data_IF_726138203561
#
_entry.id   IF_726138203561
#
_cell.length_a   1.000
_cell.length_b   1.000
_cell.length_c   1.000
_cell.angle_alpha   90.00
_cell.angle_beta   90.00
_cell.angle_gamma   90.00
#
_symmetry.space_group_name_H-M   'P 1'
#
loop_
_entity.id
_entity.type
_entity.pdbx_description
1 polymer ?
#
# COMPACT_ATOMS: atom_id res chain seq x y z
N UNK A 1 26.29 -36.19 3.48
CA UNK A 1 25.70 -35.34 2.38
C UNK A 1 25.41 -33.74 2.75
N UNK A 2 25.95 -32.79 1.89
CA UNK A 2 26.00 -31.35 2.55
C UNK A 2 24.06 -31.05 1.85
N UNK A 3 22.67 -30.45 1.87
CA UNK A 3 22.09 -30.27 1.42
C UNK A 3 21.79 -29.02 0.50
N UNK A 4 21.58 -29.25 -0.91
CA UNK A 4 21.30 -28.09 -1.86
C UNK A 4 20.22 -27.32 -1.75
N UNK A 5 20.52 -26.32 -2.57
CA UNK A 5 19.57 -25.48 -2.05
C UNK A 5 18.98 -24.19 -3.21
N UNK A 6 17.90 -24.71 -4.25
CA UNK A 6 17.83 -23.66 -5.49
C UNK A 6 17.52 -22.25 -5.47
N UNK A 7 16.72 -22.31 -3.99
CA UNK A 7 15.83 -20.34 -3.21
C UNK A 7 17.09 -20.35 -2.09
N UNK A 8 16.93 -19.12 -1.92
CA UNK A 8 17.73 -18.89 -1.27
C UNK A 8 17.28 -18.34 0.22
N UNK A 9 16.09 -18.62 -0.15
CA UNK A 9 14.93 -18.62 1.16
C UNK A 9 14.83 -19.76 1.85
N UNK A 10 15.09 -20.99 1.20
CA UNK A 10 14.94 -22.56 1.68
C UNK A 10 16.05 -22.91 2.29
N UNK A 11 17.14 -22.39 2.01
CA UNK A 11 18.61 -22.45 2.21
C UNK A 11 18.13 -21.46 3.99
N UNK A 12 17.77 -20.32 3.86
CA UNK A 12 17.69 -19.51 5.11
C UNK A 12 16.45 -20.35 6.10
N UNK A 13 15.74 -20.40 5.77
CA UNK A 13 14.66 -21.23 6.98
C UNK A 13 15.64 -22.29 7.43
N UNK A 14 16.25 -22.97 6.47
CA UNK A 14 16.93 -24.61 6.87
C UNK A 14 17.66 -24.10 8.12
N UNK A 15 19.06 -22.87 7.73
CA UNK A 15 19.89 -22.78 8.49
C UNK A 15 19.42 -22.10 9.68
N UNK A 16 18.20 -21.51 9.90
CA UNK A 16 17.36 -20.76 11.04
C UNK A 16 17.20 -22.27 12.09
N UNK A 17 16.15 -22.69 11.24
CA UNK A 17 15.94 -24.33 11.94
C UNK A 17 17.09 -25.45 12.41
N UNK A 18 18.23 -25.39 11.57
CA UNK A 18 19.45 -26.62 11.93
C UNK A 18 20.17 -25.73 13.04
N UNK A 19 20.29 -24.53 12.82
CA UNK A 19 21.06 -24.15 14.15
C UNK A 19 19.93 -24.07 15.31
N UNK A 20 18.75 -23.70 15.22
CA UNK A 20 17.78 -23.70 16.95
C UNK A 20 17.69 -24.88 17.18
N UNK A 21 17.86 -26.34 16.24
CA UNK A 21 18.19 -27.48 16.61
C UNK A 21 19.09 -27.76 17.60
N UNK A 22 20.54 -27.83 16.58
CA UNK A 22 21.57 -27.64 17.25
C UNK A 22 22.10 -26.77 18.50
N UNK A 23 21.07 -25.46 18.86
CA UNK A 23 21.37 -25.14 19.95
C UNK A 23 20.45 -25.88 21.37
N UNK A 24 20.08 -26.67 21.08
CA UNK A 24 18.86 -27.27 21.90
C UNK A 24 19.59 -28.90 22.89
N UNK A 25 20.91 -28.73 22.01
CA UNK A 25 21.87 -29.78 22.65
C UNK A 25 23.33 -29.23 23.36
N UNK A 26 23.00 -28.18 23.17
CA UNK A 26 24.38 -27.28 23.56
C UNK A 26 24.37 -27.06 24.95
N UNK A 27 25.37 -26.92 25.65
CA UNK A 27 25.17 -26.25 27.03
C UNK A 27 24.57 -24.96 27.25
N UNK A 28 24.24 -24.42 28.20
CA UNK A 28 23.51 -23.01 28.78
C UNK A 28 24.80 -22.02 28.43
N UNK A 29 24.34 -21.20 27.87
CA UNK A 29 25.48 -19.91 27.97
C UNK A 29 25.43 -19.19 29.67
N UNK A 30 26.87 -19.20 29.70
CA UNK A 30 26.81 -18.44 30.54
C UNK A 30 27.38 -16.98 30.71
N UNK A 31 26.48 -15.81 31.23
CA UNK A 31 26.92 -14.23 31.17
C UNK A 31 26.70 -13.84 32.81
N UNK A 32 27.91 -12.97 32.63
CA UNK A 32 28.27 -12.19 33.71
C UNK A 32 27.75 -10.50 33.71
N UNK A 33 26.63 -9.83 34.79
CA UNK A 33 26.27 -8.98 34.39
C UNK A 33 26.73 -7.88 35.85
N UNK A 34 27.52 -6.78 35.39
CA UNK A 34 28.28 -6.38 36.42
C UNK A 34 27.27 -4.96 36.28
N UNK A 35 27.16 -3.95 37.86
CA UNK A 35 25.83 -3.13 37.91
C UNK A 35 26.54 -2.18 38.66
N UNK A 36 27.35 -1.10 38.04
CA UNK A 36 27.86 0.08 39.33
C UNK A 36 26.95 0.98 39.67
N UNK A 37 27.10 1.02 40.79
CA UNK A 37 26.02 2.37 41.31
C UNK A 37 27.39 3.23 41.79
N UNK A 38 26.89 4.88 41.08
CA UNK A 38 27.87 5.93 41.07
C UNK A 38 27.25 6.98 42.18
N UNK A 39 27.26 7.19 42.97
CA UNK A 39 27.13 9.02 43.99
C UNK A 39 27.85 9.60 43.31
N UNK A 40 26.84 10.62 42.84
CA UNK A 40 27.01 11.82 42.13
C UNK A 40 26.14 12.82 43.35
N UNK A 41 26.70 13.52 44.31
CA UNK A 41 26.42 14.13 45.19
C UNK A 41 25.06 13.73 45.68
N UNK A 42 25.29 13.07 46.48
CA UNK A 42 23.88 11.82 46.74
C UNK A 42 22.66 11.64 45.84
N UNK A 43 22.60 11.84 44.37
CA UNK A 43 22.17 11.21 43.27
C UNK A 43 23.27 9.93 42.60
N UNK A 44 22.08 9.43 42.79
CA UNK A 44 22.32 7.60 42.67
C UNK A 44 22.47 7.22 40.80
N UNK A 45 23.33 7.28 40.33
CA UNK A 45 23.72 6.80 39.03
C UNK A 45 24.00 5.33 38.42
N UNK A 46 23.52 4.68 37.51
CA UNK A 46 23.29 3.03 37.44
C UNK A 46 24.75 2.99 36.06
N UNK A 47 25.48 2.48 35.61
CA UNK A 47 25.77 1.70 34.71
C UNK A 47 25.67 0.36 34.94
N UNK A 48 25.03 -0.27 34.43
CA UNK A 48 25.10 -1.82 33.79
C UNK A 48 25.70 -2.34 32.81
N UNK A 49 26.46 -3.37 32.52
CA UNK A 49 26.94 -4.08 31.50
C UNK A 49 26.78 -5.53 31.34
N UNK A 50 26.84 -6.28 30.63
CA UNK A 50 26.93 -8.01 30.27
C UNK A 50 27.71 -8.16 29.20
N UNK A 51 28.15 -9.40 29.67
CA UNK A 51 29.03 -9.96 28.88
C UNK A 51 29.33 -11.76 29.29
N UNK A 52 29.39 -12.35 27.66
CA UNK A 52 29.11 -13.36 28.06
C UNK A 52 30.61 -14.53 28.57
N UNK A 53 30.51 -14.85 29.62
CA UNK A 53 31.70 -15.86 29.98
C UNK A 53 31.72 -16.87 29.39
N UNK A 54 30.88 -17.62 28.96
CA UNK A 54 30.95 -19.32 28.35
C UNK A 54 29.96 -18.94 26.96
N UNK A 55 29.91 -18.95 25.67
CA UNK A 55 29.47 -19.39 24.77
C UNK A 55 28.29 -20.21 25.12
N UNK A 56 27.98 -21.41 25.40
CA UNK A 56 27.07 -22.78 24.56
C UNK A 56 26.46 -22.57 23.17
N UNK A 57 24.91 -22.50 23.60
CA UNK A 57 24.00 -22.42 22.68
C UNK A 57 24.09 -21.29 21.83
N UNK A 58 25.15 -20.22 22.46
CA UNK A 58 25.50 -18.80 21.76
C UNK A 58 26.21 -19.30 20.17
N UNK A 59 27.03 -20.06 20.08
CA UNK A 59 28.10 -20.50 19.49
C UNK A 59 27.11 -21.17 17.88
N UNK A 60 25.83 -21.63 18.53
CA UNK A 60 25.15 -22.25 16.79
C UNK A 60 23.97 -21.09 16.43
N UNK A 61 23.18 -20.37 17.43
CA UNK A 61 22.34 -19.39 16.99
C UNK A 61 22.78 -18.12 17.24
N UNK A 62 24.22 -17.44 17.68
CA UNK A 62 24.37 -15.78 17.73
C UNK A 62 23.64 -15.12 16.74
N UNK A 63 23.64 -15.69 14.87
CA UNK A 63 23.42 -14.86 14.16
C UNK A 63 22.00 -14.40 14.39
N UNK A 64 21.00 -15.33 14.97
CA UNK A 64 19.54 -14.88 14.96
C UNK A 64 18.93 -14.35 16.46
N UNK A 65 20.05 -13.53 16.96
CA UNK A 65 19.50 -13.15 18.35
C UNK A 65 20.54 -11.86 18.89
N UNK A 66 19.65 -10.96 19.25
CA UNK A 66 20.17 -9.48 19.75
C UNK A 66 21.08 -9.89 21.14
N UNK A 67 22.87 -9.78 20.94
CA UNK A 67 23.29 -10.27 21.94
C UNK A 67 24.02 -8.48 22.57
N UNK A 68 23.30 -7.67 23.43
CA UNK A 68 24.10 -6.57 23.63
C UNK A 68 25.12 -7.47 24.60
N UNK A 69 26.42 -6.79 24.36
CA UNK A 69 27.50 -7.16 25.06
C UNK A 69 28.41 -5.43 25.28
N UNK A 70 28.20 -5.54 26.60
CA UNK A 70 29.07 -4.03 27.14
C UNK A 70 30.26 -4.44 28.61
N UNK A 71 31.00 -4.68 28.32
CA UNK A 71 31.73 -4.82 28.93
C UNK A 71 32.02 -3.44 29.65
N UNK A 72 32.33 -3.38 31.21
CA UNK A 72 32.00 -2.57 32.04
C UNK A 72 33.99 -2.37 32.75
N UNK A 73 34.21 -0.98 32.98
CA UNK A 73 36.11 -1.29 33.45
C UNK A 73 35.37 -1.55 34.95
N UNK A 74 36.77 -2.06 35.50
CA UNK A 74 37.07 -2.69 36.47
C UNK A 74 36.98 -1.85 37.71
N UNK A 75 36.49 -2.22 38.47
CA UNK A 75 36.06 -0.83 39.56
C UNK A 75 36.30 -1.50 41.07
N UNK A 76 36.59 -0.86 42.04
CA UNK A 76 36.68 -1.12 43.66
C UNK A 76 35.24 -0.03 44.25
N UNK A 77 34.83 -0.73 45.21
CA UNK A 77 34.07 -0.34 46.04
C UNK A 77 34.79 0.95 47.00
N UNK A 78 34.21 2.34 46.78
CA UNK A 78 34.61 3.50 47.54
C UNK A 78 35.60 4.36 46.49
N UNK A 79 35.78 3.70 45.18
CA UNK A 79 36.66 4.41 44.43
C UNK A 79 36.26 5.61 44.02
N UNK A 80 37.16 6.57 43.33
CA UNK A 80 36.53 8.21 42.84
C UNK A 80 36.42 8.19 41.26
N UNK A 81 35.37 8.93 40.77
CA UNK A 81 35.36 9.30 39.56
C UNK A 81 35.21 10.41 39.20
N UNK A 82 35.94 10.96 38.01
CA UNK A 82 35.93 12.14 37.23
C UNK A 82 34.59 12.60 36.69
N UNK A 83 33.45 13.11 37.05
CA UNK A 83 32.50 13.44 36.00
C UNK A 83 32.78 14.40 34.99
N UNK A 84 33.21 14.03 33.73
CA UNK A 84 33.50 14.51 32.31
C UNK A 84 32.69 15.37 31.87
N UNK A 85 31.52 15.08 31.54
CA UNK A 85 30.42 15.87 31.17
C UNK A 85 28.76 15.13 31.49
N UNK A 86 27.76 15.76 32.17
CA UNK A 86 26.23 15.43 32.58
C UNK A 86 25.43 16.13 30.81
N UNK A 87 24.83 14.87 31.09
CA UNK A 87 23.76 15.18 29.62
C UNK A 87 22.49 15.02 29.94
N UNK A 88 21.27 16.18 30.25
CA UNK A 88 19.96 16.32 30.27
C UNK A 88 19.45 15.55 28.85
N UNK A 89 18.41 14.69 29.20
CA UNK A 89 17.76 14.37 27.76
C UNK A 89 16.55 13.86 28.48
N UNK A 90 15.85 15.14 27.05
CA UNK A 90 14.36 15.05 26.97
C UNK A 90 13.51 13.48 26.21
N UNK A 91 12.94 13.46 26.73
CA UNK A 91 12.60 11.92 26.13
C UNK A 91 10.66 12.30 26.52
N UNK A 92 10.01 11.23 25.49
CA UNK A 92 8.43 11.25 25.01
C UNK A 92 8.24 9.82 25.44
N UNK A 93 6.95 9.58 25.98
CA UNK A 93 6.19 8.53 26.21
C UNK A 93 5.83 8.08 24.42
N UNK A 94 6.16 6.62 24.58
CA UNK A 94 6.09 5.84 22.48
C UNK A 94 5.12 5.15 23.07
N UNK A 95 4.45 5.38 21.42
CA UNK A 95 3.32 4.13 21.58
C UNK A 95 3.20 3.17 21.68
N UNK A 96 2.35 2.54 22.10
CA UNK A 96 2.63 0.40 21.67
C UNK A 96 3.16 0.65 20.36
N UNK A 97 3.89 -0.47 20.06
CA UNK A 97 4.25 -0.91 18.91
C UNK A 97 3.18 -1.47 17.87
N UNK A 98 2.57 -1.12 16.84
CA UNK A 98 2.34 -1.89 15.74
C UNK A 98 2.22 -3.21 15.64
N UNK A 99 1.56 -3.99 15.29
CA UNK A 99 1.61 -5.49 14.73
C UNK A 99 2.45 -5.51 14.14
N UNK A 100 3.36 -6.64 13.65
CA UNK A 100 3.57 -7.25 12.28
C UNK A 100 3.15 -8.73 12.08
N UNK A 101 3.81 -9.12 10.44
CA UNK A 101 2.59 -10.67 10.43
C UNK A 101 3.38 -11.60 11.39
N UNK A 102 4.40 -11.79 11.87
CA UNK A 102 5.12 -12.57 12.87
C UNK A 102 4.90 -12.19 14.26
N UNK A 103 3.94 -11.47 14.99
CA UNK A 103 3.78 -10.91 16.37
C UNK A 103 2.31 -10.58 16.27
N UNK A 104 1.27 -10.64 15.19
CA UNK A 104 0.41 -10.62 15.24
C UNK A 104 -0.16 -12.38 15.28
N UNK A 105 0.88 -13.28 15.05
CA UNK A 105 0.62 -14.39 14.40
C UNK A 105 0.71 -14.86 15.75
N UNK A 106 2.15 -14.57 17.10
CA UNK A 106 1.75 -14.49 18.21
C UNK A 106 0.60 -14.29 18.82
N UNK A 107 0.21 -12.99 18.92
CA UNK A 107 -1.06 -12.69 19.49
C UNK A 107 -2.37 -13.92 19.39
N UNK A 108 -2.72 -13.99 17.98
CA UNK A 108 -3.39 -14.88 17.46
C UNK A 108 -3.01 -16.38 18.70
N UNK A 109 -2.10 -16.70 18.14
CA UNK A 109 -1.81 -18.07 19.59
C UNK A 109 -2.04 -18.00 20.86
N UNK A 110 -1.60 -16.75 21.45
CA UNK A 110 -1.71 -15.75 23.06
C UNK A 110 -3.05 -16.17 23.12
N UNK A 111 -4.42 -15.93 22.19
CA UNK A 111 -5.36 -16.34 22.35
C UNK A 111 -6.12 -17.10 21.95
N UNK A 112 -5.24 -18.15 21.25
CA UNK A 112 -5.75 -19.55 21.15
C UNK A 112 -7.41 -19.10 20.17
N UNK A 113 -6.51 -18.32 19.07
CA UNK A 113 -7.62 -17.80 17.95
C UNK A 113 -6.50 -18.66 16.35
N UNK A 114 -7.62 -19.49 15.59
CA UNK A 114 -6.73 -20.35 15.27
C UNK A 114 -5.84 -21.35 14.82
N UNK A 115 -5.70 -22.11 14.20
CA UNK A 115 -4.47 -23.55 14.79
C UNK A 115 -2.92 -22.83 14.26
N UNK A 116 -2.16 -23.66 14.22
CA UNK A 116 -1.14 -23.60 13.90
C UNK A 116 -0.67 -23.56 12.45
N UNK A 117 -2.19 -23.94 11.51
CA UNK A 117 -1.88 -24.03 9.82
C UNK A 117 -2.92 -22.66 9.85
N UNK A 118 -3.60 -22.34 10.35
CA UNK A 118 -4.52 -21.20 9.42
C UNK A 118 -4.18 -20.11 9.85
N UNK A 119 -3.53 -19.76 11.04
CA UNK A 119 -2.72 -18.05 11.40
C UNK A 119 -2.34 -17.50 10.15
N UNK A 120 -1.50 -18.23 9.75
CA UNK A 120 -1.00 -17.54 8.16
C UNK A 120 -1.49 -17.08 7.25
N UNK A 121 -2.79 -18.06 7.00
CA UNK A 121 -3.08 -18.09 5.66
C UNK A 121 -4.74 -16.70 6.34
N UNK A 122 -4.96 -16.86 7.35
CA UNK A 122 -5.92 -15.66 8.14
C UNK A 122 -5.48 -14.41 7.92
N UNK A 123 -4.04 -14.06 8.53
CA UNK A 123 -3.32 -12.54 8.39
C UNK A 123 -2.62 -12.74 7.29
N UNK A 124 -2.70 -13.59 6.04
CA UNK A 124 -3.11 -13.11 4.25
C UNK A 124 -4.05 -12.69 3.70
N UNK A 125 -5.29 -13.51 4.43
CA UNK A 125 -6.17 -12.73 3.79
C UNK A 125 -6.75 -11.60 4.07
N UNK A 126 -6.26 -10.86 5.50
CA UNK A 126 -6.61 -9.79 5.54
C UNK A 126 -5.63 -9.16 4.85
N UNK A 127 -5.16 -9.45 4.23
CA UNK A 127 -3.89 -8.04 4.12
C UNK A 127 -4.50 -8.18 2.13
N UNK A 128 -4.91 -9.40 1.99
CA UNK A 128 -5.44 -9.94 -0.08
C UNK A 128 -6.75 -9.06 0.09
N UNK A 129 -7.38 -9.33 1.16
CA UNK A 129 -9.03 -8.32 0.62
C UNK A 129 -8.64 -7.31 1.00
N UNK A 130 -7.59 -6.49 1.54
CA UNK A 130 -7.46 -5.08 1.67
C UNK A 130 -8.09 -5.09 3.13
N UNK A 131 -8.36 -5.03 4.17
CA UNK A 131 -8.77 -4.99 5.73
C UNK A 131 -7.30 -4.39 6.40
N UNK A 132 -6.21 -5.05 5.88
CA UNK A 132 -5.01 -4.59 6.85
C UNK A 132 -3.73 -4.14 5.73
N UNK A 133 -3.16 -3.14 6.12
CA UNK A 133 -1.84 -2.98 4.85
C UNK A 133 -0.21 -2.67 5.93
N UNK A 134 0.91 -2.16 4.89
CA UNK A 134 2.06 -1.86 5.55
C UNK A 134 2.89 -3.13 5.91
N UNK A 135 4.09 -3.26 6.22
CA UNK A 135 4.93 -3.75 7.24
C UNK A 135 4.50 -4.24 8.86
N UNK A 136 4.65 -2.68 9.34
CA UNK A 136 4.10 -2.74 10.74
C UNK A 136 2.00 -2.57 10.42
N UNK A 137 1.53 -3.19 10.70
CA UNK A 137 0.39 -3.77 10.25
C UNK A 137 -0.38 -2.35 10.54
N UNK A 138 -1.30 -1.69 9.87
CA UNK A 138 -2.11 -1.14 10.22
C UNK A 138 -3.26 -1.64 9.72
N UNK A 139 -4.37 -0.76 9.98
CA UNK A 139 -6.06 -1.73 9.45
C UNK A 139 -6.10 -0.26 8.90
N UNK A 140 -7.21 -0.25 7.24
CA UNK A 140 -7.46 0.38 6.71
C UNK A 140 -8.84 0.87 6.61
N UNK A 141 -9.64 2.09 6.43
CA UNK A 141 -10.65 2.57 6.82
C UNK A 141 -12.14 1.53 6.47
N UNK A 142 -11.70 0.83 5.34
CA UNK A 142 -12.58 -0.42 5.21
C UNK A 142 -12.13 -1.47 6.28
N UNK A 143 -11.00 -1.86 6.41
CA UNK A 143 -10.48 -3.00 7.97
C UNK A 143 -12.12 -2.00 9.34
N UNK A 144 -11.29 -1.27 9.64
CA UNK A 144 -11.62 -0.36 10.88
C UNK A 144 -13.82 -0.42 11.00
N UNK A 145 -14.13 -0.01 9.70
CA UNK A 145 -15.22 0.02 9.72
C UNK A 145 -16.03 -1.04 9.60
N UNK A 146 -15.74 -2.26 8.91
CA UNK A 146 -16.25 -3.47 8.94
C UNK A 146 -16.28 -3.81 10.23
N UNK A 147 -15.28 -3.38 11.36
CA UNK A 147 -15.32 -4.33 12.53
C UNK A 147 -15.89 -3.34 13.38
N UNK A 148 -15.72 -1.65 13.54
CA UNK A 148 -17.43 -1.03 13.84
C UNK A 148 -18.88 -1.60 13.63
N UNK A 149 -18.89 -1.50 12.74
CA UNK A 149 -20.45 -1.74 12.09
C UNK A 149 -20.61 -3.37 12.46
N UNK A 150 -19.90 -4.53 12.65
CA UNK A 150 -20.18 -5.56 12.77
C UNK A 150 -20.46 -5.82 14.36
N UNK A 151 -19.39 -5.09 15.71
CA UNK A 151 -19.74 -4.16 16.70
C UNK A 151 -21.06 -4.10 17.12
N UNK A 152 -21.49 -3.10 16.26
CA UNK A 152 -22.72 -2.43 16.72
C UNK A 152 -23.63 -2.95 16.43
N UNK A 153 -23.89 -3.83 15.51
CA UNK A 153 -25.22 -5.04 14.94
C UNK A 153 -24.92 -6.32 15.00
N UNK A 154 -23.84 -7.04 15.18
CA UNK A 154 -23.52 -8.44 14.73
C UNK A 154 -22.17 -9.03 15.65
N UNK A 155 -22.24 -8.39 17.30
CA UNK A 155 -21.27 -8.82 17.68
C UNK A 155 -21.16 -10.21 18.22
N UNK A 156 -21.89 -10.90 18.19
CA UNK A 156 -21.65 -12.51 18.20
C UNK A 156 -20.60 -13.16 17.03
N UNK A 157 -20.61 -12.38 15.87
CA UNK A 157 -20.08 -12.80 14.63
C UNK A 157 -18.51 -12.48 14.51
N UNK A 158 -18.00 -11.31 15.60
CA UNK A 158 -16.94 -11.34 16.08
C UNK A 158 -16.01 -11.91 17.35
N UNK A 159 -16.95 -12.66 18.11
CA UNK A 159 -16.20 -12.97 19.57
C UNK A 159 -15.31 -13.78 19.40
N UNK A 160 -14.49 -13.79 20.79
CA UNK A 160 -13.07 -13.94 20.67
C UNK A 160 -13.57 -15.47 21.45
N UNK A 161 -14.44 -15.48 22.72
CA UNK A 161 -14.36 -16.31 23.20
C UNK A 161 -15.52 -17.27 22.19
N UNK A 162 -16.86 -17.20 21.40
CA UNK A 162 -16.80 -18.06 20.63
C UNK A 162 -16.51 -18.87 19.54
N UNK A 163 -14.77 -18.25 19.07
CA UNK A 163 -14.11 -18.05 18.20
C UNK A 163 -13.02 -19.61 19.16
N UNK A 164 -12.54 -18.88 20.36
CA UNK A 164 -11.96 -20.08 20.62
C UNK A 164 -12.93 -21.28 21.42
N UNK A 165 -13.70 -21.08 21.41
CA UNK A 165 -14.69 -22.33 22.01
C UNK A 165 -14.91 -23.50 20.93
N UNK A 166 -14.60 -22.96 19.71
CA UNK A 166 -14.73 -23.97 18.75
C UNK A 166 -13.25 -24.61 18.54
N UNK A 167 -12.49 -24.01 18.60
CA UNK A 167 -11.09 -24.36 18.87
C UNK A 167 -10.54 -25.80 19.11
N UNK A 168 -11.23 -25.51 20.69
CA UNK A 168 -10.87 -26.30 21.57
C UNK A 168 -11.51 -27.47 21.28
N UNK A 169 -13.24 -27.48 20.53
CA UNK A 169 -14.39 -28.18 20.62
C UNK A 169 -13.64 -29.31 19.16
N UNK A 170 -12.77 -28.48 18.73
CA UNK A 170 -12.17 -29.68 17.20
C UNK A 170 -10.90 -30.55 17.45
N UNK A 171 -10.34 -29.78 19.02
CA UNK A 171 -9.31 -30.60 19.61
C UNK A 171 -9.90 -31.57 20.24
N UNK A 172 -10.68 -31.19 21.11
CA UNK A 172 -11.63 -32.71 21.79
C UNK A 172 -12.00 -33.71 21.04
N UNK A 173 -12.39 -33.04 19.73
CA UNK A 173 -12.81 -34.68 18.51
C UNK A 173 -11.52 -34.57 18.14
N UNK A 174 -10.31 -34.42 18.27
CA UNK A 174 -9.07 -35.16 17.96
C UNK A 174 -8.52 -35.55 18.59
N UNK A 175 -9.14 -35.04 19.64
CA UNK A 175 -8.29 -36.53 21.19
C UNK A 175 -9.24 -37.44 21.31
N UNK A 176 -10.21 -37.65 20.57
CA UNK A 176 -11.43 -38.47 20.92
C UNK A 176 -12.43 -38.34 22.15
N UNK A 177 -12.60 -37.30 23.17
CA UNK A 177 -13.02 -37.10 23.74
C UNK A 177 -14.93 -36.04 24.00
N UNK A 178 -14.98 -35.82 22.23
CA UNK A 178 -16.00 -35.33 22.20
C UNK A 178 -16.24 -35.45 20.49
N UNK A 179 -17.89 -36.38 20.31
CA UNK A 179 -18.05 -36.65 18.98
C UNK A 179 -18.42 -35.64 18.06
N UNK A 180 -18.37 -35.44 16.83
CA UNK A 180 -18.33 -34.81 15.52
C UNK A 180 -19.82 -34.02 15.71
N UNK A 181 -20.85 -35.13 15.85
CA UNK A 181 -22.55 -34.72 15.72
C UNK A 181 -23.08 -33.70 16.34
N UNK A 182 -22.22 -33.76 17.57
CA UNK A 182 -22.77 -33.00 19.31
C UNK A 182 -22.25 -31.47 18.84
N UNK A 183 -20.58 -31.47 18.40
CA UNK A 183 -20.36 -30.24 17.78
C UNK A 183 -20.73 -29.45 16.72
N UNK A 184 -21.22 -30.23 15.59
CA UNK A 184 -21.86 -29.86 14.42
C UNK A 184 -23.40 -29.42 15.06
N UNK A 185 -24.11 -29.96 15.85
CA UNK A 185 -25.11 -29.50 16.36
C UNK A 185 -25.07 -27.99 16.78
N UNK A 186 -23.75 -27.68 18.05
CA UNK A 186 -23.82 -26.63 18.62
C UNK A 186 -23.47 -25.74 17.80
N UNK A 187 -22.55 -25.76 16.77
CA UNK A 187 -22.19 -24.96 15.84
C UNK A 187 -23.03 -24.71 14.82
N UNK A 188 -24.49 -25.19 14.22
CA UNK A 188 -25.58 -25.40 13.69
C UNK A 188 -26.34 -24.10 14.70
N UNK A 189 -26.65 -24.29 15.68
CA UNK A 189 -27.77 -23.58 16.29
C UNK A 189 -26.69 -22.39 16.66
N UNK A 190 -25.72 -21.65 16.89
CA UNK A 190 -24.61 -20.40 17.21
C UNK A 190 -24.79 -19.92 15.84
N UNK A 191 -24.44 -20.89 14.93
CA UNK A 191 -24.58 -19.75 13.50
C UNK A 191 -26.34 -19.54 13.46
N UNK A 192 -27.05 -20.34 13.55
CA UNK A 192 -27.97 -19.97 13.28
C UNK A 192 -28.90 -18.39 13.82
N UNK A 193 -28.42 -18.44 15.31
CA UNK A 193 -28.45 -17.64 16.02
C UNK A 193 -27.89 -15.79 15.45
N UNK A 194 -26.72 -16.24 15.38
CA UNK A 194 -25.67 -15.36 14.63
C UNK A 194 -26.49 -14.74 13.03
N UNK A 195 -27.04 -15.83 12.38
CA UNK A 195 -27.64 -14.99 10.55
C UNK A 195 -28.97 -14.85 11.38
N UNK A 196 -29.91 -14.91 12.23
CA UNK A 196 -31.04 -14.42 13.12
C UNK A 196 -30.57 -12.81 13.49
N UNK A 197 -29.80 -12.68 13.93
CA UNK A 197 -29.54 -11.38 14.97
C UNK A 197 -28.74 -10.40 13.34
N UNK A 198 -28.31 -10.98 12.63
CA UNK A 198 -27.60 -10.08 11.45
C UNK A 198 -28.57 -9.84 10.39
N UNK A 199 -29.36 -10.89 10.11
CA UNK A 199 -30.85 -10.65 9.65
C UNK A 199 -31.96 -9.73 9.57
N UNK A 200 -31.81 -9.27 11.06
CA UNK A 200 -32.49 -8.37 11.67
C UNK A 200 -32.13 -6.91 11.54
N UNK A 201 -30.53 -6.67 11.05
CA UNK A 201 -29.94 -5.52 11.13
C UNK A 201 -29.49 -5.45 9.62
N UNK A 202 -29.08 -6.21 8.84
CA UNK A 202 -28.90 -6.39 7.21
C UNK A 202 -29.03 -4.96 6.47
N UNK A 203 -29.77 -4.63 6.64
CA UNK A 203 -29.69 -3.34 5.82
C UNK A 203 -29.29 -2.11 6.76
N UNK A 204 -28.90 -1.91 8.00
CA UNK A 204 -28.52 -0.47 8.44
C UNK A 204 -27.08 -1.46 8.42
N UNK A 205 -26.86 -2.42 8.36
CA UNK A 205 -25.01 -3.26 8.27
C UNK A 205 -24.82 -2.89 6.63
N UNK A 206 -25.74 -2.74 5.91
CA UNK A 206 -25.44 -3.07 4.18
C UNK A 206 -24.97 -1.49 3.80
N UNK A 207 -25.97 -0.35 5.03
CA UNK A 207 -25.88 1.14 4.56
C UNK A 207 -24.52 1.61 4.91
N UNK A 208 -24.02 0.95 6.03
CA UNK A 208 -23.22 1.77 6.63
C UNK A 208 -21.56 0.91 6.29
N UNK A 209 -21.62 -0.63 5.14
CA UNK A 209 -20.49 -1.14 5.20
C UNK A 209 -20.28 -0.43 3.58
N UNK A 210 -21.47 -0.08 2.60
CA UNK A 210 -21.79 0.71 1.55
C UNK A 210 -21.05 1.87 1.58
N UNK A 211 -21.28 2.92 2.23
CA UNK A 211 -20.96 3.93 3.02
C UNK A 211 -19.27 3.88 3.16
N UNK A 212 -18.95 2.88 3.90
CA UNK A 212 -17.50 2.80 3.91
C UNK A 212 -16.46 2.40 2.57
N UNK A 213 -17.20 1.42 2.16
CA UNK A 213 -16.86 1.27 0.72
C UNK A 213 -16.60 2.52 -0.39
N UNK A 214 -17.92 3.00 -0.39
CA UNK A 214 -17.90 4.06 -1.04
C UNK A 214 -17.32 5.35 -1.23
N UNK A 215 -17.00 5.55 0.67
CA UNK A 215 -16.26 6.94 1.31
C UNK A 215 -14.41 6.39 0.95
N UNK A 216 -14.03 4.82 1.12
CA UNK A 216 -12.50 4.45 1.06
C UNK A 216 -12.51 5.03 -0.37
N UNK A 217 -13.45 4.71 -1.40
CA UNK A 217 -13.33 4.41 -2.77
C UNK A 217 -13.42 5.71 -3.56
N UNK A 218 -14.23 6.56 -2.80
CA UNK A 218 -13.97 8.43 -3.40
C UNK A 218 -12.57 9.04 -2.86
N UNK A 219 -11.66 8.33 -1.25
CA UNK A 219 -10.56 8.99 -1.32
C UNK A 219 -9.09 8.26 -2.21
N UNK A 220 -9.60 6.97 -2.81
CA UNK A 220 -8.15 6.37 -2.96
C UNK A 220 -8.74 6.56 -5.03
N UNK A 221 -10.04 7.25 -5.43
CA UNK A 221 -10.25 7.25 -6.63
C UNK A 221 -11.26 8.59 -7.02
N UNK A 222 -11.76 9.44 -6.19
CA UNK A 222 -12.02 10.63 -6.80
C UNK A 222 -11.48 11.67 -7.27
N UNK A 223 -11.74 12.03 -7.97
CA UNK A 223 -10.86 13.10 -8.57
C UNK A 223 -10.82 14.97 -8.14
N UNK A 224 -12.26 14.68 -7.64
CA UNK A 224 -13.04 16.19 -7.13
C UNK A 224 -14.80 16.34 -7.92
N UNK A 225 -15.59 17.59 -8.03
CA UNK A 225 -16.53 17.29 -8.22
C UNK A 225 -16.67 17.34 -9.51
N UNK A 226 -17.99 17.15 -9.86
CA UNK A 226 -18.31 16.85 -11.44
C UNK A 226 -18.82 18.22 -11.94
N UNK A 227 -18.40 19.17 -12.83
CA UNK A 227 -18.24 19.89 -13.38
C UNK A 227 -19.23 20.01 -14.32
N UNK A 228 -20.15 18.79 -14.51
CA UNK A 228 -21.30 18.86 -15.25
C UNK A 228 -22.91 18.65 -14.57
N UNK A 229 -22.67 18.21 -13.53
CA UNK A 229 -23.95 18.19 -13.19
C UNK A 229 -23.41 19.09 -11.46
N UNK A 230 -22.42 19.17 -11.07
CA UNK A 230 -22.17 19.91 -10.02
C UNK A 230 -22.14 19.19 -8.82
N UNK A 231 -23.43 18.34 -8.37
CA UNK A 231 -23.59 17.49 -7.08
C UNK A 231 -22.90 16.12 -7.20
N UNK A 232 -22.62 15.35 -8.28
CA UNK A 232 -22.03 14.22 -7.99
C UNK A 232 -20.50 14.57 -8.16
N UNK A 233 -19.62 13.55 -7.69
CA UNK A 233 -17.94 13.21 -8.07
C UNK A 233 -17.40 11.91 -8.72
N UNK A 234 -16.61 12.96 -9.36
CA UNK A 234 -15.50 12.24 -10.69
C UNK A 234 -15.09 11.18 -9.88
N UNK A 235 -14.57 9.95 -10.27
CA UNK A 235 -13.83 8.70 -9.84
C UNK A 235 -13.30 8.27 -10.79
N UNK A 236 -12.28 7.78 -10.57
CA UNK A 236 -11.01 6.59 -11.80
C UNK A 236 -11.22 5.56 -11.95
N UNK A 237 -11.83 5.25 -12.70
CA UNK A 237 -12.54 3.64 -13.23
C UNK A 237 -11.77 3.12 -14.46
N UNK A 238 -11.72 1.69 -13.97
CA UNK A 238 -11.09 0.90 -15.44
C UNK A 238 -12.07 0.14 -15.66
N UNK A 239 -11.97 0.41 -17.75
CA UNK A 239 -13.57 -0.39 -18.66
C UNK A 239 -12.05 -1.16 -19.69
N UNK A 240 -12.89 -1.43 -20.52
CA UNK A 240 -12.54 -2.05 -21.69
C UNK A 240 -11.53 -1.81 -22.48
N UNK A 241 -11.40 -0.27 -22.78
CA UNK A 241 -10.61 0.32 -23.11
C UNK A 241 -9.58 1.20 -22.93
N UNK A 242 -9.07 0.71 -21.22
CA UNK A 242 -8.18 1.73 -20.58
C UNK A 242 -8.83 2.29 -19.27
N UNK A 243 -7.98 3.13 -18.45
CA UNK A 243 -8.55 3.97 -17.58
C UNK A 243 -9.61 5.20 -17.96
N UNK A 244 -10.38 5.03 -17.46
CA UNK A 244 -11.44 6.80 -17.32
C UNK A 244 -11.36 7.52 -16.25
N UNK A 245 -12.20 8.70 -15.95
CA UNK A 245 -12.92 9.34 -15.11
C UNK A 245 -14.62 9.61 -15.32
N UNK A 246 -14.84 9.35 -14.29
CA UNK A 246 -17.00 9.37 -14.68
C UNK A 246 -16.97 9.62 -13.02
N UNK A 247 -18.25 10.23 -13.54
CA UNK A 247 -19.58 10.73 -12.66
C UNK A 247 -20.13 9.50 -11.53
N UNK A 248 -20.48 9.81 -10.31
CA UNK A 248 -20.59 8.66 -9.36
C UNK A 248 -22.07 8.32 -10.19
N UNK A 249 -22.85 9.33 -10.10
CA UNK A 249 -24.13 9.72 -10.56
C UNK A 249 -24.56 9.10 -11.71
N UNK A 250 -24.15 8.13 -12.55
CA UNK A 250 -24.90 7.04 -13.36
C UNK A 250 -25.87 5.87 -12.82
N UNK A 251 -27.05 6.52 -13.70
CA UNK A 251 -27.24 6.71 -15.18
C UNK A 251 -27.29 8.21 -15.54
N UNK A 252 -28.05 8.90 -14.09
CA UNK A 252 -28.47 10.53 -14.16
C UNK A 252 -27.33 11.25 -14.78
N UNK A 253 -26.24 11.52 -14.69
CA UNK A 253 -25.35 11.86 -15.28
C UNK A 253 -23.85 10.99 -16.19
N UNK A 254 -24.28 11.48 -17.51
CA UNK A 254 -23.11 10.36 -18.52
C UNK A 254 -21.49 10.88 -18.49
N UNK A 255 -20.97 12.19 -17.64
CA UNK A 255 -19.93 12.79 -18.09
C UNK A 255 -19.03 11.66 -17.68
N UNK A 256 -17.90 11.58 -18.93
CA UNK A 256 -16.52 10.61 -18.65
C UNK A 256 -15.77 11.72 -19.36
N UNK A 257 -14.63 11.23 -18.69
CA UNK A 257 -13.15 11.77 -19.14
C UNK A 257 -11.89 10.95 -19.60
N UNK A 258 -11.61 10.18 -21.12
CA UNK A 258 -10.44 9.21 -21.15
C UNK A 258 -9.11 9.38 -20.70
N UNK A 259 -8.53 8.67 -20.01
CA UNK A 259 -7.36 8.81 -19.39
C UNK A 259 -6.34 8.06 -20.26
N UNK A 260 -5.08 7.93 -20.50
CA UNK A 260 -3.64 7.70 -20.95
C UNK A 260 -3.91 6.09 -20.89
N UNK A 261 -3.52 4.85 -21.26
CA UNK A 261 -3.43 3.99 -20.98
C UNK A 261 -1.52 3.76 -20.80
N UNK A 262 -0.74 3.96 -21.13
CA UNK A 262 0.40 4.07 -20.98
C UNK A 262 0.83 4.86 -19.78
N UNK A 263 0.24 5.05 -18.59
CA UNK A 263 0.47 5.66 -17.36
C UNK A 263 -0.24 5.72 -16.05
N UNK A 264 0.56 5.41 -14.75
CA UNK A 264 -0.36 5.14 -13.92
C UNK A 264 -0.95 6.55 -13.18
N UNK A 265 -2.21 6.23 -12.88
CA UNK A 265 -3.15 7.77 -12.73
C UNK A 265 -3.89 7.78 -11.10
N UNK A 266 -2.84 8.99 -10.45
CA UNK A 266 -3.88 8.92 -9.20
C UNK A 266 -4.58 10.14 -9.26
N UNK A 267 -5.76 10.51 -8.36
CA UNK A 267 -6.18 11.56 -7.95
C UNK A 267 -5.02 12.70 -7.65
N UNK A 268 -5.52 14.09 -8.70
CA UNK A 268 -4.22 14.86 -7.70
C UNK A 268 -4.75 15.77 -6.80
N UNK A 269 -6.17 16.04 -6.32
CA UNK A 269 -6.91 16.54 -5.53
C UNK A 269 -6.73 18.16 -5.64
N UNK A 270 -6.62 18.44 -7.08
CA UNK A 270 -6.71 19.81 -6.85
C UNK A 270 -7.41 20.05 -8.01
N UNK A 271 -8.20 21.44 -8.27
CA UNK A 271 -8.35 22.01 -9.72
C UNK A 271 -7.62 22.48 -10.43
N UNK A 272 -7.49 22.86 -11.57
CA UNK A 272 -7.44 23.64 -12.90
C UNK A 272 -7.93 25.45 -12.26
N UNK A 273 -6.69 25.94 -11.89
CA UNK A 273 -6.51 27.62 -12.24
C UNK A 273 -6.99 28.09 -13.00
N UNK A 274 -6.81 27.49 -14.94
CA UNK A 274 -7.74 28.11 -16.09
C UNK A 274 -8.48 27.75 -16.18
N UNK A 275 -9.31 26.64 -15.48
CA UNK A 275 -10.73 26.36 -15.85
C UNK A 275 -11.68 25.67 -14.73
N UNK A 276 -11.23 25.74 -13.44
CA UNK A 276 -11.88 24.99 -12.80
C UNK A 276 -11.99 23.72 -12.21
N UNK A 277 -11.80 22.70 -13.40
CA UNK A 277 -10.99 21.52 -13.64
C UNK A 277 -10.87 20.62 -13.32
N UNK A 278 -11.04 19.50 -12.27
CA UNK A 278 -10.31 18.59 -11.58
C UNK A 278 -8.67 18.32 -12.35
N UNK A 279 -7.92 18.22 -11.79
CA UNK A 279 -6.73 17.50 -12.33
C UNK A 279 -6.55 16.23 -11.62
N UNK A 280 -5.75 15.12 -12.55
CA UNK A 280 -5.31 13.94 -12.39
C UNK A 280 -3.52 14.00 -12.63
N UNK A 281 -3.06 12.93 -11.65
CA UNK A 281 -1.34 13.00 -11.95
C UNK A 281 -1.36 11.53 -12.42
N UNK A 282 -0.51 11.99 -13.62
CA UNK A 282 -0.24 10.30 -14.66
C UNK A 282 1.23 10.28 -14.10
N UNK A 283 1.53 8.97 -13.89
CA UNK A 283 3.22 8.83 -13.42
C UNK A 283 3.61 7.81 -14.15
N UNK A 284 4.58 8.10 -15.05
CA UNK A 284 5.31 7.73 -16.43
C UNK A 284 7.26 7.48 -16.01
N UNK A 285 7.80 6.63 -16.54
CA UNK A 285 9.49 6.48 -16.84
C UNK A 285 9.96 7.82 -16.32
N UNK A 286 9.58 8.61 -17.23
CA UNK A 286 10.18 9.86 -17.76
C UNK A 286 9.43 10.67 -16.18
N UNK A 287 9.03 10.58 -15.32
CA UNK A 287 8.64 11.26 -14.34
C UNK A 287 6.61 11.61 -13.81
N UNK A 288 6.44 12.17 -13.32
CA UNK A 288 5.25 12.52 -12.83
C UNK A 288 4.48 13.60 -13.39
N UNK A 289 3.38 13.81 -14.07
CA UNK A 289 3.06 15.13 -14.30
C UNK A 289 1.17 15.06 -14.59
N UNK A 290 0.77 16.18 -13.68
CA UNK A 290 -0.10 16.77 -13.54
C UNK A 290 -1.47 17.52 -14.78
N UNK A 291 -2.53 16.82 -15.05
CA UNK A 291 -3.53 16.90 -16.26
C UNK A 291 -4.81 17.26 -16.11
N UNK A 292 -5.01 18.44 -16.51
CA UNK A 292 -6.70 18.44 -16.53
C UNK A 292 -7.63 18.13 -17.16
N UNK A 293 -8.77 17.92 -16.39
CA UNK A 293 -9.39 16.64 -17.14
C UNK A 293 -10.35 17.46 -18.43
N UNK A 294 -10.43 19.12 -18.51
CA UNK A 294 -11.27 19.12 -19.55
C UNK A 294 -10.13 19.54 -20.54
N UNK A 295 -10.47 18.91 -22.10
CA UNK A 295 -10.21 18.63 -23.08
C UNK A 295 -10.42 19.96 -23.36
N UNK A 296 -11.13 20.96 -23.22
CA UNK A 296 -11.14 22.26 -24.16
C UNK A 296 -10.61 23.60 -23.29
N UNK A 297 -9.79 23.47 -22.06
CA UNK A 297 -8.71 23.72 -21.26
C UNK A 297 -8.76 25.01 -22.17
N UNK A 298 -8.30 26.18 -21.75
CA UNK A 298 -7.45 27.40 -22.28
C UNK A 298 -5.93 27.12 -22.13
N UNK A 299 -5.51 26.09 -21.47
CA UNK A 299 -4.18 25.80 -21.13
C UNK A 299 -3.79 24.79 -21.74
N UNK A 300 -4.64 24.06 -22.90
CA UNK A 300 -4.12 23.08 -24.25
C UNK A 300 -4.33 23.69 -25.41
N UNK A 301 -4.77 24.83 -25.72
CA UNK A 301 -4.07 25.48 -26.71
C UNK A 301 -2.29 26.17 -26.75
N UNK A 302 -1.82 25.75 -27.75
CA UNK A 302 -1.12 26.70 -28.09
C UNK A 302 -1.05 28.17 -28.21
N UNK A 303 -0.01 28.69 -27.72
CA UNK A 303 -0.02 30.25 -27.54
C UNK A 303 0.57 30.84 -29.46
N UNK A 304 0.45 31.96 -29.64
CA UNK A 304 1.06 32.42 -30.75
C UNK A 304 0.82 31.96 -32.12
N UNK A 305 1.95 32.07 -33.14
CA UNK A 305 1.14 32.04 -34.64
C UNK A 305 0.83 30.69 -34.80
N UNK A 306 0.79 29.36 -33.76
CA UNK A 306 0.64 27.91 -34.20
C UNK A 306 -0.63 28.14 -33.55
N UNK A 307 -1.10 28.24 -32.83
CA UNK A 307 -2.51 28.54 -31.78
C UNK A 307 -3.39 29.00 -32.77
N UNK A 308 -3.17 30.48 -33.59
CA UNK A 308 -3.76 30.78 -34.41
C UNK A 308 -4.40 29.83 -35.98
N UNK A 309 -3.33 29.35 -36.14
CA UNK A 309 -2.88 28.41 -37.19
C UNK A 309 -4.03 27.51 -37.23
N UNK A 310 -3.73 26.86 -36.05
CA UNK A 310 -4.33 25.63 -35.38
C UNK A 310 -6.21 25.85 -35.38
N UNK A 311 -6.37 27.39 -34.18
CA UNK A 311 -8.17 27.92 -34.71
C UNK A 311 -8.24 28.08 -36.05
N UNK A 312 -7.38 28.08 -36.89
CA UNK A 312 -7.96 28.54 -38.43
C UNK A 312 -8.33 27.33 -38.78
N UNK A 313 -7.46 25.93 -38.70
CA UNK A 313 -8.16 25.39 -39.21
C UNK A 313 -8.88 24.51 -38.59
N UNK A 314 -9.32 24.42 -37.16
CA UNK A 314 -10.04 24.07 -36.61
C UNK A 314 -11.85 24.70 -37.41
N UNK A 315 -11.51 25.92 -37.15
CA UNK A 315 -12.72 26.64 -38.01
C UNK A 315 -12.70 26.62 -39.79
N UNK A 316 -12.14 25.37 -40.33
CA UNK A 316 -12.51 25.23 -41.74
C UNK A 316 -11.39 26.41 -42.54
N UNK A 317 -10.91 27.69 -42.16
CA UNK A 317 -10.47 28.71 -42.94
C UNK A 317 -9.54 27.89 -43.72
N UNK A 318 -8.49 27.37 -42.90
CA UNK A 318 -7.31 26.85 -43.88
C UNK A 318 -7.38 25.40 -43.84
N UNK A 319 -7.46 24.75 -44.94
CA UNK A 319 -7.31 23.58 -45.23
C UNK A 319 -6.24 22.64 -45.52
N UNK A 320 -4.99 21.75 -45.23
CA UNK A 320 -4.02 21.02 -44.96
C UNK A 320 -4.33 19.64 -45.46
N UNK A 321 -3.57 19.12 -46.61
CA UNK A 321 -3.73 17.88 -46.73
C UNK A 321 -2.57 17.13 -46.12
N UNK A 322 -3.09 16.02 -45.65
CA UNK A 322 -2.37 14.94 -44.81
C UNK A 322 -1.37 14.91 -45.54
N UNK A 323 0.38 15.15 -44.68
CA UNK A 323 1.64 14.39 -45.81
C UNK A 323 1.76 13.16 -45.63
N UNK A 324 1.07 12.38 -44.56
CA UNK A 324 1.72 11.14 -44.53
C UNK A 324 0.45 9.93 -45.51
N UNK A 325 -0.68 10.52 -46.24
CA UNK A 325 -1.69 10.35 -47.47
C UNK A 325 -1.64 10.68 -48.49
N UNK A 326 -1.54 12.11 -48.29
CA UNK A 326 -2.09 13.06 -49.25
C UNK A 326 -3.72 13.06 -49.55
N UNK A 327 -4.13 11.77 -49.30
CA UNK A 327 -5.91 12.16 -49.45
C UNK A 327 -6.46 12.57 -48.59
N UNK A 328 -6.57 12.30 -47.13
CA UNK A 328 -7.04 12.98 -46.11
C UNK A 328 -6.52 14.51 -45.81
N UNK A 329 -6.97 15.09 -44.95
CA UNK A 329 -7.18 16.82 -44.50
C UNK A 329 -6.63 16.63 -43.01
N UNK A 330 -5.33 17.66 -42.91
CA UNK A 330 -5.29 17.81 -41.15
C UNK A 330 -6.29 18.47 -40.85
N UNK A 331 -6.75 17.73 -39.45
CA UNK A 331 -7.78 17.99 -38.57
C UNK A 331 -7.38 18.73 -37.48
N UNK A 332 -7.64 19.42 -36.10
CA UNK A 332 -7.01 19.24 -34.97
C UNK A 332 -7.42 18.38 -33.87
N UNK A 333 -6.82 17.44 -33.25
CA UNK A 333 -7.59 16.66 -32.67
C UNK A 333 -7.59 17.44 -31.21
N UNK A 334 -8.13 17.04 -30.21
CA UNK A 334 -8.28 17.12 -28.77
C UNK A 334 -7.29 15.86 -27.72
N UNK A 335 -6.82 16.03 -26.96
CA UNK A 335 -6.49 15.26 -26.30
C UNK A 335 -6.17 15.91 -24.70
N UNK A 336 -5.95 14.64 -23.59
CA UNK A 336 -5.47 15.52 -22.37
C UNK A 336 -3.98 15.99 -22.07
N UNK A 337 -3.06 15.87 -23.38
CA UNK A 337 -1.70 16.71 -23.28
C UNK A 337 -1.35 17.74 -23.71
N UNK A 338 -3.10 18.00 -24.53
CA UNK A 338 -2.80 19.57 -25.29
C UNK A 338 -3.84 19.18 -26.78
N UNK A 339 -4.05 20.32 -27.47
CA UNK A 339 -4.25 19.73 -28.90
C UNK A 339 -3.18 19.29 -30.06
N UNK A 340 -2.97 18.71 -30.64
CA UNK A 340 -2.82 18.01 -31.86
C UNK A 340 -3.03 18.02 -33.28
N UNK A 341 -2.36 17.87 -34.72
CA UNK A 341 -2.53 17.64 -35.55
C UNK A 341 -2.88 16.47 -35.86
N UNK A 342 -4.13 16.04 -36.83
CA UNK A 342 -4.11 14.45 -37.05
C UNK A 342 -4.76 14.39 -38.22
N UNK A 343 -5.13 13.03 -38.75
CA UNK A 343 -5.67 13.06 -40.51
C UNK A 343 -7.23 13.02 -40.26
N UNK A 344 -8.23 13.33 -40.47
CA UNK A 344 -9.61 13.05 -40.94
C UNK A 344 -9.49 11.75 -41.04
N UNK A 345 -9.01 10.86 -42.26
CA UNK A 345 -9.10 9.82 -42.55
C UNK A 345 -8.59 8.88 -41.56
N UNK A 346 -8.92 8.92 -39.96
CA UNK A 346 -8.65 8.06 -38.95
C UNK A 346 -9.49 7.05 -38.47
N UNK A 347 -9.58 5.95 -38.37
CA UNK A 347 -8.02 4.91 -38.21
C UNK A 347 -7.48 4.54 -39.24
N UNK A 348 -7.75 4.67 -40.47
CA UNK A 348 -7.34 4.29 -41.87
C UNK A 348 -5.92 5.15 -41.95
N UNK A 349 -5.60 6.36 -41.75
CA UNK A 349 -4.29 7.35 -41.51
C UNK A 349 -3.86 7.37 -40.49
N UNK A 350 -3.33 6.89 -39.33
CA UNK A 350 -2.88 7.33 -38.03
C UNK A 350 -1.48 8.26 -37.68
N UNK A 351 -2.01 9.52 -39.13
CA UNK A 351 -0.89 10.60 -38.98
C UNK A 351 -1.25 11.59 -37.99
N UNK A 352 -0.29 11.75 -37.07
CA UNK A 352 -0.34 12.82 -35.63
C UNK A 352 1.00 14.17 -35.83
N UNK A 353 1.17 14.89 -35.51
CA UNK A 353 1.86 16.05 -35.22
C UNK A 353 1.77 17.16 -33.73
N UNK A 354 2.45 17.89 -33.39
CA UNK A 354 2.60 18.67 -32.60
C UNK A 354 2.07 19.74 -32.73
N UNK A 355 1.30 20.83 -31.98
CA UNK A 355 1.08 22.42 -32.34
C UNK A 355 2.76 22.71 -31.70
N UNK A 356 3.77 23.18 -31.99
CA UNK A 356 4.75 23.67 -32.02
C UNK A 356 4.89 25.08 -31.71
N UNK A 357 5.43 25.76 -30.83
CA UNK A 357 5.56 25.75 -30.01
C UNK A 357 4.64 25.47 -28.23
N UNK A 358 5.50 25.37 -27.31
CA UNK A 358 5.37 25.61 -25.79
C UNK A 358 5.76 26.68 -24.77
N UNK A 359 5.24 27.11 -24.31
CA UNK A 359 5.41 28.45 -23.19
C UNK A 359 5.34 27.72 -22.08
N UNK A 360 6.71 27.32 -21.22
CA UNK A 360 6.20 27.10 -20.01
C UNK A 360 6.59 25.96 -19.47
N UNK A 361 8.24 24.68 -18.93
CA UNK A 361 7.90 24.11 -18.22
C UNK A 361 9.62 23.61 -18.75
N UNK A 362 10.47 23.32 -17.70
CA UNK A 362 12.03 23.04 -18.52
C UNK A 362 12.22 21.33 -18.43
N UNK A 363 12.40 21.42 -19.94
CA UNK A 363 12.92 20.12 -20.07
C UNK A 363 13.56 20.32 -21.19
N UNK A 364 15.81 19.87 -20.45
CA UNK A 364 16.69 19.90 -21.35
C UNK A 364 16.92 19.04 -22.58
N UNK A 365 17.51 19.75 -23.85
CA UNK A 365 17.15 19.70 -25.14
C UNK A 365 17.79 18.06 -25.38
N UNK A 366 16.89 17.44 -26.64
CA UNK A 366 17.72 15.62 -26.56
C UNK A 366 17.09 15.76 -28.26
N UNK A 367 18.17 16.22 -29.70
CA UNK A 367 17.58 16.09 -30.59
C UNK A 367 18.03 14.59 -30.96
N UNK A 368 17.47 14.34 -32.25
CA UNK A 368 16.86 12.82 -32.57
C UNK A 368 16.90 13.22 -33.87
N UNK A 369 18.34 13.56 -34.44
CA UNK A 369 18.38 12.95 -36.09
C UNK A 369 18.61 12.15 -36.08
N UNK A 370 17.83 11.22 -36.81
CA UNK A 370 18.31 10.16 -37.93
C UNK A 370 18.87 10.16 -39.14
N UNK A 371 20.16 9.41 -39.09
CA UNK A 371 21.01 9.47 -40.36
C UNK A 371 21.30 7.55 -40.43
N UNK A 372 21.68 7.56 -41.42
CA UNK A 372 21.83 5.11 -41.33
C UNK A 372 23.02 4.98 -41.65
N UNK A 373 22.67 3.84 -42.12
CA UNK A 373 24.69 3.22 -42.21
C UNK A 373 25.29 2.65 -41.13
N UNK A 374 25.67 1.59 -40.28
CA UNK A 374 25.78 0.39 -41.58
C UNK A 374 27.01 -0.32 -41.06
N UNK A 375 27.26 -1.69 -41.38
CA UNK A 375 28.89 -2.24 -40.31
C UNK A 375 28.57 -2.44 -38.54
N UNK A 376 28.85 -3.29 -38.45
CA UNK A 376 29.45 -4.75 -38.22
C UNK A 376 30.55 -5.72 -38.08
N UNK A 377 29.85 -6.36 -37.34
CA UNK A 377 31.31 -7.26 -36.31
C UNK A 377 31.97 -6.66 -35.17
N UNK A 378 32.05 -7.07 -33.83
CA UNK A 378 32.37 -8.14 -33.76
C UNK A 378 32.12 -8.70 -32.18
#
# INVERSE_FOLDING_TARGET
MQPSFDDEREAKVYDLVVRRFLATFSDPATRETMTIVLDCSRENFIARGTRTVKRGWHEFYAPYIDLEEQELPKVEKGGQVAVKKIGMHTKETQPPKRYTPASIIKELERRSLGTKATRSDIVDTLFKRGYVDGRSIQATELGIRTVETLERHAPKIIDEELTRHFEEEMEDIREGKRQPDDVLGEAREALTDIIRDFKKNEKEIGKELSKANIETRNELTGVGKCPSCKEGDLQIRRGKFGGFVACNRYPECKTTFSLPRNAFIKPAKKECEQCGYPKVLAIKKKGAQEFCLNQDCPSKYAEGKAGETAKKIAKGIIEKSCPKCGKGKVVVRSSIYGKFYGCDRYPECAYTAQLDERSGGDGKNGEGKGEGHGKGYS
#
